data_IF_269406168752
#
_entry.id   IF_269406168752
#
_cell.length_a   1.000
_cell.length_b   1.000
_cell.length_c   1.000
_cell.angle_alpha   90.00
_cell.angle_beta   90.00
_cell.angle_gamma   90.00
#
_symmetry.space_group_name_H-M   'P 1'
#
loop_
_entity.id
_entity.type
_entity.pdbx_description
1 polymer ?
#
# COMPACT_ATOMS: atom_id res chain seq x y z
N UNK A 1 -16.89 -7.95 -3.94
CA UNK A 1 -15.40 -7.78 -3.65
C UNK A 1 -14.57 -7.97 -4.83
N UNK A 2 -14.51 -8.81 -5.59
CA UNK A 2 -13.77 -8.75 -6.70
C UNK A 2 -14.16 -7.26 -7.67
N UNK A 3 -15.46 -7.14 -8.09
CA UNK A 3 -15.63 -5.94 -9.49
C UNK A 3 -15.39 -4.93 -8.56
N UNK A 4 -15.53 -4.65 -7.17
CA UNK A 4 -15.42 -3.60 -6.19
C UNK A 4 -14.00 -3.12 -6.39
N UNK A 5 -13.24 -4.00 -5.89
CA UNK A 5 -11.77 -3.83 -5.84
C UNK A 5 -11.54 -3.66 -7.29
N UNK A 6 -11.45 -3.97 -8.08
CA UNK A 6 -10.83 -3.46 -9.57
C UNK A 6 -11.87 -2.15 -9.67
N UNK A 7 -13.27 -1.85 -9.75
CA UNK A 7 -13.14 -0.46 -9.70
C UNK A 7 -12.06 0.56 -8.47
N UNK A 8 -11.88 0.20 -7.24
CA UNK A 8 -10.97 0.69 -6.53
C UNK A 8 -10.07 0.61 -6.62
N UNK A 9 -9.26 0.01 -7.46
CA UNK A 9 -8.02 0.35 -7.97
C UNK A 9 -7.67 0.91 -9.16
N UNK A 10 -9.02 0.91 -10.27
CA UNK A 10 -8.81 2.22 -11.50
C UNK A 10 -8.86 3.48 -10.96
N UNK A 11 -9.40 3.75 -9.56
CA UNK A 11 -9.57 4.75 -9.16
C UNK A 11 -9.07 5.43 -7.97
N UNK A 12 -8.55 4.37 -6.97
CA UNK A 12 -7.70 4.86 -6.05
C UNK A 12 -6.06 4.71 -6.78
N UNK A 13 -5.83 3.99 -7.67
CA UNK A 13 -4.38 3.65 -8.29
C UNK A 13 -2.95 3.58 -7.11
N UNK A 14 -3.69 2.22 -6.51
CA UNK A 14 -2.43 1.72 -5.16
C UNK A 14 -1.41 1.51 -5.86
N UNK A 15 -1.37 1.06 -7.21
CA UNK A 15 -0.31 0.66 -7.75
C UNK A 15 0.45 1.69 -8.74
N UNK A 16 0.50 2.76 -8.71
CA UNK A 16 0.86 4.28 -9.07
C UNK A 16 1.44 5.17 -7.45
N UNK A 17 1.34 4.73 -6.08
CA UNK A 17 1.50 5.79 -5.62
C UNK A 17 3.17 5.29 -5.24
N UNK A 18 3.67 6.78 -4.82
CA UNK A 18 5.27 6.40 -5.29
C UNK A 18 5.84 7.07 -3.94
N UNK A 19 7.30 6.80 -3.32
CA UNK A 19 7.91 7.02 -2.55
C UNK A 19 7.80 8.37 -1.90
N UNK A 20 7.80 9.09 -2.80
CA UNK A 20 7.87 10.91 -2.16
C UNK A 20 6.50 11.35 -1.88
N UNK A 21 5.32 10.71 -2.19
CA UNK A 21 3.95 11.00 -1.96
C UNK A 21 3.57 10.62 -0.09
N UNK A 22 4.72 9.74 0.15
CA UNK A 22 4.32 8.91 1.44
C UNK A 22 5.30 8.91 2.49
N UNK A 23 7.07 9.44 1.63
CA UNK A 23 7.91 9.84 2.71
C UNK A 23 7.84 10.48 4.08
N UNK A 24 6.91 11.30 3.80
CA UNK A 24 6.87 12.05 5.31
C UNK A 24 5.70 11.03 6.27
N UNK A 25 5.02 10.40 6.10
CA UNK A 25 3.89 9.54 6.71
C UNK A 25 5.59 8.13 6.86
N UNK A 26 6.10 7.75 6.65
CA UNK A 26 7.60 6.70 6.65
C UNK A 26 8.52 7.30 7.74
N UNK A 27 8.22 8.93 7.87
CA UNK A 27 9.83 9.31 8.74
C UNK A 27 10.17 8.34 10.02
N UNK A 28 9.22 8.26 10.73
CA UNK A 28 9.37 7.65 12.12
C UNK A 28 9.34 6.15 12.33
N UNK A 29 9.63 5.72 10.83
CA UNK A 29 9.21 3.68 11.13
C UNK A 29 8.34 3.83 11.54
N UNK A 30 7.09 4.24 11.57
CA UNK A 30 5.55 3.71 12.10
C UNK A 30 5.27 2.25 11.63
N UNK A 31 5.47 2.53 10.09
CA UNK A 31 4.97 1.23 9.53
C UNK A 31 6.42 0.85 8.47
N UNK A 32 6.94 -0.65 7.95
CA UNK A 32 7.75 -0.36 7.12
C UNK A 32 8.36 -1.86 7.29
N UNK A 33 8.42 -1.80 5.60
CA UNK A 33 9.19 -3.45 5.04
C UNK A 33 10.20 -3.53 5.76
N UNK A 34 10.89 -4.96 6.13
CA UNK A 34 11.86 -4.97 6.34
C UNK A 34 12.69 -5.92 5.51
N UNK A 35 13.93 -6.18 5.54
CA UNK A 35 14.76 -6.52 4.73
C UNK A 35 15.28 -7.86 4.43
N UNK A 36 14.23 -9.22 5.11
CA UNK A 36 14.00 -10.26 5.70
C UNK A 36 12.58 -10.66 5.40
N UNK A 37 13.09 -11.88 5.12
CA UNK A 37 11.47 -12.76 5.33
C UNK A 37 11.54 -13.92 6.20
N UNK A 38 10.40 -14.36 6.99
CA UNK A 38 10.32 -15.61 7.96
C UNK A 38 10.62 -16.83 7.22
N UNK A 39 10.97 -17.67 7.69
CA UNK A 39 11.05 -19.11 7.53
C UNK A 39 10.18 -19.75 6.33
N UNK A 40 9.19 -18.94 6.11
CA UNK A 40 8.24 -19.25 4.84
C UNK A 40 8.16 -18.43 3.89
N UNK A 41 8.99 -17.46 3.71
CA UNK A 41 9.26 -16.74 2.36
C UNK A 41 8.31 -15.77 2.41
N UNK A 42 7.36 -15.10 3.66
CA UNK A 42 6.75 -14.49 3.62
C UNK A 42 7.33 -12.85 3.99
N UNK A 43 7.43 -11.71 3.71
CA UNK A 43 8.00 -10.36 3.15
C UNK A 43 6.99 -10.16 5.07
N UNK A 44 7.82 -9.15 5.90
CA UNK A 44 7.49 -8.54 6.89
C UNK A 44 7.50 -7.48 7.10
N UNK A 45 6.34 -7.08 7.60
CA UNK A 45 5.77 -5.54 7.62
C UNK A 45 6.13 -5.24 9.34
N UNK A 46 7.15 -4.72 9.50
CA UNK A 46 7.10 -3.94 11.23
C UNK A 46 6.41 -2.83 11.53
N UNK A 47 5.22 -2.36 12.44
CA UNK A 47 4.58 -1.57 12.68
C UNK A 47 4.59 -1.19 13.68
N UNK A 48 5.12 0.42 14.66
CA UNK A 48 4.86 0.92 15.57
C UNK A 48 4.29 1.68 15.76
N UNK A 49 3.56 1.36 16.61
CA UNK A 49 2.39 2.57 17.09
C UNK A 49 2.54 3.67 17.41
N UNK A 50 3.41 3.63 18.41
CA UNK A 50 3.98 4.41 19.50
C UNK A 50 4.74 5.68 18.26
N UNK A 51 5.55 5.35 17.38
CA UNK A 51 6.17 6.17 16.18
C UNK A 51 5.02 6.53 15.62
N UNK A 52 3.93 7.01 15.70
CA UNK A 52 2.76 8.08 14.91
C UNK A 52 3.12 9.29 15.07
N UNK A 53 3.65 10.01 13.74
CA UNK A 53 3.79 11.61 13.31
C UNK A 53 3.11 12.27 12.77
N UNK A 54 1.58 11.60 12.47
CA UNK A 54 0.84 12.59 11.43
C UNK A 54 -0.24 12.35 11.88
N UNK A 55 -1.26 13.51 11.52
CA UNK A 55 -2.73 13.18 12.24
C UNK A 55 -3.71 12.72 10.69
N UNK A 56 -3.13 12.83 9.49
CA UNK A 56 -3.71 12.91 8.26
C UNK A 56 -4.59 11.31 8.00
N UNK A 57 -5.46 11.70 8.07
CA UNK A 57 -5.98 9.69 7.63
C UNK A 57 -5.96 9.24 6.31
N UNK A 58 -6.27 10.32 5.67
CA UNK A 58 -5.79 9.45 4.04
C UNK A 58 -4.76 9.74 3.91
N UNK A 59 -3.54 10.04 4.36
CA UNK A 59 -2.57 9.78 4.29
C UNK A 59 -1.75 8.93 4.90
N UNK A 60 -2.02 8.47 6.05
CA UNK A 60 -1.73 7.50 6.73
C UNK A 60 -2.15 5.81 5.93
N UNK A 61 -3.88 6.04 5.75
CA UNK A 61 -4.25 4.71 4.88
C UNK A 61 -3.23 5.17 3.23
N UNK A 62 -3.10 5.81 2.91
CA UNK A 62 -2.02 6.01 1.44
C UNK A 62 -0.75 5.32 1.96
N UNK A 63 -0.51 5.63 3.00
CA UNK A 63 0.93 4.90 3.36
C UNK A 63 0.55 3.62 4.07
N UNK A 64 -0.37 3.30 4.25
CA UNK A 64 -0.73 1.80 4.62
C UNK A 64 -0.59 0.85 3.02
N UNK A 65 -1.29 1.62 2.52
CA UNK A 65 -1.47 0.97 1.22
C UNK A 65 -0.22 0.54 0.05
N UNK A 66 0.76 1.62 0.40
CA UNK A 66 1.81 2.02 -0.20
C UNK A 66 2.65 0.58 0.47
N UNK A 67 2.86 0.69 1.38
CA UNK A 67 3.44 -1.05 2.13
C UNK A 67 2.97 -1.90 2.06
N UNK A 68 1.62 -1.90 1.65
CA UNK A 68 1.39 -3.45 1.45
C UNK A 68 1.56 -4.04 -0.21
N UNK A 69 1.40 -2.76 -1.24
CA UNK A 69 1.47 -3.11 -3.00
C UNK A 69 3.22 -3.29 -2.65
N UNK A 70 4.06 -2.78 -2.35
CA UNK A 70 5.56 -3.28 -2.12
C UNK A 70 5.69 -4.14 -1.54
N UNK A 71 4.70 -4.54 -0.32
CA UNK A 71 4.91 -6.17 0.36
C UNK A 71 4.94 -6.93 -0.48
N UNK A 72 3.97 -6.77 -1.31
CA UNK A 72 3.15 -7.77 -2.23
C UNK A 72 3.89 -8.37 -3.66
N UNK A 73 4.55 -6.69 -3.98
CA UNK A 73 5.48 -7.16 -4.86
C UNK A 73 6.70 -7.74 -4.65
N UNK A 74 7.42 -7.87 -3.65
CA UNK A 74 8.21 -9.28 -2.71
C UNK A 74 7.86 -9.86 -2.41
N UNK A 75 6.71 -10.23 -2.87
CA UNK A 75 6.46 -12.00 -2.36
C UNK A 75 7.01 -12.90 -3.51
N UNK A 76 7.66 -14.05 -2.89
CA UNK A 76 7.85 -14.78 -3.88
C UNK A 76 6.74 -15.68 -5.02
N UNK A 77 6.34 -16.25 -6.12
CA UNK A 77 5.78 -16.77 -6.61
C UNK A 77 4.70 -17.66 -5.90
N UNK A 78 5.09 -18.82 -5.01
CA UNK A 78 4.71 -19.28 -4.34
C UNK A 78 3.66 -19.09 -2.85
N UNK A 79 3.64 -17.65 -3.32
CA UNK A 79 3.04 -17.05 -1.56
C UNK A 79 2.09 -15.64 -1.84
N UNK A 80 1.21 -15.47 -1.03
CA UNK A 80 0.48 -14.36 -1.35
C UNK A 80 0.46 -13.66 -0.14
N UNK A 81 0.87 -14.09 1.11
CA UNK A 81 0.46 -13.62 2.39
C UNK A 81 1.77 -12.97 2.92
N UNK A 82 1.69 -12.15 4.15
CA UNK A 82 2.77 -11.00 4.93
C UNK A 82 2.90 -11.09 6.47
N UNK A 83 3.70 -11.22 6.92
CA UNK A 83 3.62 -11.25 8.40
C UNK A 83 3.71 -10.05 8.92
N UNK A 84 2.58 -9.59 9.86
CA UNK A 84 3.18 -8.30 10.78
C UNK A 84 3.34 -8.23 12.08
N UNK A 85 4.31 -7.79 12.25
CA UNK A 85 5.38 -7.73 13.64
C UNK A 85 5.30 -6.20 14.32
N UNK A 86 4.21 -6.19 15.09
CA UNK A 86 3.64 -4.78 15.83
C UNK A 86 4.52 -4.90 17.37
N UNK A 87 5.31 -3.73 17.24
CA UNK A 87 5.82 -3.44 18.07
C UNK A 87 5.03 -2.63 19.46
N UNK A 88 4.93 -2.82 20.26
CA UNK A 88 4.13 -2.54 21.68
C UNK A 88 4.97 -1.51 22.63
N UNK A 89 6.56 -1.31 22.06
CA UNK A 89 7.78 -0.44 22.85
C UNK A 89 7.14 0.77 23.35
N UNK A 90 6.68 1.59 24.14
CA UNK A 90 6.15 2.80 24.28
C UNK A 90 4.66 3.23 23.77
N UNK A 91 4.22 2.13 23.76
CA UNK A 91 2.58 1.90 23.29
C UNK A 91 2.05 2.59 24.52
N UNK A 92 1.02 3.46 23.96
CA UNK A 92 -0.30 3.76 25.04
C UNK A 92 -1.60 3.58 24.04
N UNK A 93 -2.53 4.00 24.55
CA UNK A 93 -4.19 3.68 23.99
C UNK A 93 -4.10 5.39 23.20
N UNK A 94 -3.44 6.56 23.47
CA UNK A 94 -3.15 7.56 22.79
C UNK A 94 -2.97 7.32 21.02
N UNK A 95 -2.13 6.72 21.33
CA UNK A 95 -1.46 6.38 19.65
C UNK A 95 -2.78 5.71 18.58
N UNK A 96 -3.53 5.27 19.22
CA UNK A 96 -4.86 4.91 18.40
C UNK A 96 -5.71 5.72 17.79
N UNK A 97 -5.96 5.88 17.30
CA UNK A 97 -6.90 6.94 16.51
C UNK A 97 -8.36 5.23 15.41
N UNK A 98 -9.29 5.56 16.66
CA UNK A 98 -10.56 4.78 16.18
C UNK A 98 -11.11 4.85 14.69
N UNK A 99 -11.11 6.18 13.63
CA UNK A 99 -11.09 6.40 12.93
C UNK A 99 -10.13 5.61 11.66
N UNK A 100 -9.02 6.00 12.29
CA UNK A 100 -7.81 5.16 11.24
C UNK A 100 -8.13 3.96 11.44
N UNK A 101 -8.31 3.32 12.87
CA UNK A 101 -8.59 2.20 12.64
C UNK A 101 -9.69 1.35 12.04
N UNK A 102 -10.37 2.17 11.99
CA UNK A 102 -11.85 1.60 10.84
C UNK A 102 -11.56 1.97 9.59
N UNK A 103 -11.11 2.88 9.35
CA UNK A 103 -10.88 2.93 7.55
C UNK A 103 -9.52 1.99 7.04
N UNK A 104 -8.54 1.71 8.35
CA UNK A 104 -7.56 0.14 8.08
C UNK A 104 -8.18 -1.02 7.91
N UNK A 105 -9.52 -0.92 8.65
CA UNK A 105 -9.81 -2.47 9.30
C UNK A 105 -11.11 -2.50 7.11
N UNK A 106 -11.33 -1.53 7.05
CA UNK A 106 -12.19 -1.51 5.71
C UNK A 106 -12.00 -1.49 4.73
N UNK A 107 -10.31 -1.20 3.91
CA UNK A 107 -9.29 -1.42 3.02
C UNK A 107 -8.84 -3.16 3.23
N UNK A 108 -8.90 -3.15 4.21
CA UNK A 108 -8.44 -4.19 4.32
C UNK A 108 -8.98 -5.50 4.13
N UNK A 109 -10.23 -5.56 4.66
CA UNK A 109 -11.69 -6.37 4.25
C UNK A 109 -12.17 -6.34 3.01
N UNK A 110 -11.91 -4.97 1.94
CA UNK A 110 -12.58 -5.05 1.20
C UNK A 110 -11.54 -5.46 -0.65
N UNK A 111 -10.32 -4.45 0.35
CA UNK A 111 -9.37 -4.83 -1.51
C UNK A 111 -8.15 -5.93 -0.70
N UNK A 112 -8.09 -5.73 0.11
CA UNK A 112 -6.56 -6.81 0.45
C UNK A 112 -7.23 -7.98 1.70
N UNK A 113 -8.15 -8.99 1.05
CA UNK A 113 -8.24 -9.92 1.93
C UNK A 113 -7.08 -10.90 1.76
N UNK A 114 -7.53 -11.90 2.91
CA UNK A 114 -6.68 -13.04 3.18
C UNK A 114 -5.02 -12.89 2.50
N UNK A 115 -4.64 -11.59 2.82
CA UNK A 115 -3.22 -10.81 2.99
C UNK A 115 -2.29 -11.41 4.19
N UNK A 116 -2.99 -11.01 5.34
CA UNK A 116 -2.57 -11.71 6.34
C UNK A 116 -2.15 -13.17 6.66
N UNK A 117 -1.18 -13.63 6.94
CA UNK A 117 -0.47 -14.45 7.31
C UNK A 117 -0.36 -15.34 8.66
N UNK A 118 0.27 -14.12 9.45
CA UNK A 118 0.37 -14.12 10.79
C UNK A 118 0.54 -12.38 11.00
N UNK A 119 0.11 -12.03 12.43
CA UNK A 119 -0.04 -10.97 13.01
C UNK A 119 0.84 -11.18 14.16
N UNK A 120 2.20 -10.73 14.73
CA UNK A 120 2.32 -10.92 16.10
C UNK A 120 2.64 -9.64 16.93
N UNK A 121 1.89 -9.58 18.01
CA UNK A 121 1.99 -8.61 19.30
C UNK A 121 3.12 -8.67 20.02
N UNK A 122 3.97 -8.13 20.06
CA UNK A 122 5.17 -7.92 20.66
C UNK A 122 5.34 -6.88 21.65
N UNK A 123 5.45 -7.85 23.38
CA UNK A 123 5.57 -6.93 24.25
C UNK A 123 4.20 -6.01 24.28
N UNK A 124 3.27 -6.47 23.79
CA UNK A 124 1.84 -5.31 24.20
C UNK A 124 1.54 -5.11 25.72
N UNK A 125 1.10 -4.09 25.96
CA UNK A 125 1.27 -3.91 27.57
C UNK A 125 0.11 -4.26 28.12
N UNK A 126 -0.04 -5.19 29.57
CA UNK A 126 -0.90 -5.61 30.29
C UNK A 126 -2.09 -5.41 29.83
N UNK A 127 -2.65 -3.61 29.71
CA UNK A 127 -4.07 -2.92 29.43
C UNK A 127 -4.56 -3.76 28.30
N UNK A 128 -3.41 -4.05 27.13
CA UNK A 128 -4.02 -4.73 25.78
C UNK A 128 -4.48 -6.19 26.00
N UNK A 129 -5.11 -6.79 26.78
CA UNK A 129 -5.33 -8.20 26.90
C UNK A 129 -6.94 -8.22 27.04
N UNK A 130 -7.53 -7.26 27.82
CA UNK A 130 -8.54 -6.96 27.90
C UNK A 130 -9.52 -6.10 26.38
N UNK A 131 -8.28 -5.73 26.12
CA UNK A 131 -8.81 -4.67 24.65
C UNK A 131 -9.00 -5.49 23.89
N UNK A 132 -8.31 -6.56 23.74
CA UNK A 132 -8.30 -7.82 22.54
C UNK A 132 -9.42 -8.70 22.54
N UNK A 133 -9.78 -8.97 24.25
CA UNK A 133 -11.13 -9.61 24.29
C UNK A 133 -12.46 -9.06 23.79
N UNK A 134 -11.68 -7.73 23.97
CA UNK A 134 -13.59 -6.73 23.70
C UNK A 134 -13.23 -6.76 21.73
N UNK A 135 -12.56 -6.62 21.38
CA UNK A 135 -12.29 -6.36 20.11
C UNK A 135 -12.41 -8.20 19.31
N UNK A 136 -11.93 -8.97 19.67
CA UNK A 136 -12.09 -10.60 19.10
C UNK A 136 -13.49 -10.90 18.57
N UNK A 137 -14.96 -10.74 19.12
CA UNK A 137 -15.81 -10.75 18.63
C UNK A 137 -16.05 -10.17 17.61
N UNK A 138 -15.43 -9.63 17.38
CA UNK A 138 -15.52 -8.41 15.62
C UNK A 138 -15.08 -8.71 14.39
N UNK A 139 -14.28 -9.68 15.11
CA UNK A 139 -12.76 -10.14 14.04
C UNK A 139 -13.38 -11.64 13.25
N UNK A 140 -12.98 -11.83 12.33
CA UNK A 140 -13.37 -13.40 11.79
C UNK A 140 -12.25 -14.22 12.35
N UNK A 141 -12.80 -15.67 12.41
CA UNK A 141 -12.28 -16.74 13.86
C UNK A 141 -10.34 -17.26 12.87
N UNK A 142 -10.93 -16.68 11.87
CA UNK A 142 -9.33 -16.93 10.68
C UNK A 142 -8.58 -16.15 11.35
N UNK A 143 -9.08 -14.70 11.49
CA UNK A 143 -7.90 -13.90 11.46
C UNK A 143 -7.90 -13.91 13.10
N UNK A 144 -8.41 -13.88 13.91
CA UNK A 144 -8.49 -14.60 15.67
C UNK A 144 -7.22 -15.43 15.72
N UNK A 145 -7.36 -16.40 14.48
CA UNK A 145 -6.04 -17.95 14.50
C UNK A 145 -4.55 -17.48 13.65
N UNK A 146 -4.85 -16.05 13.76
CA UNK A 146 -3.29 -15.66 13.34
C UNK A 146 -2.45 -14.93 13.88
N UNK A 147 -3.07 -14.14 14.95
CA UNK A 147 -2.82 -13.20 15.90
C UNK A 147 -2.03 -14.36 17.11
N UNK A 148 -0.72 -13.69 17.37
CA UNK A 148 0.08 -14.20 18.45
C UNK A 148 0.53 -13.25 19.57
N UNK A 149 0.48 -13.33 20.68
CA UNK A 149 1.05 -12.80 21.41
C UNK A 149 2.92 -13.14 22.19
N UNK A 150 3.64 -12.52 21.49
CA UNK A 150 5.03 -12.81 22.19
C UNK A 150 5.38 -11.70 23.45
N UNK A 151 6.26 -11.83 24.03
CA UNK A 151 6.56 -11.13 25.33
C UNK A 151 8.54 -11.26 25.29
N UNK A 152 8.84 -10.66 26.10
CA UNK A 152 10.47 -10.78 25.69
C UNK A 152 10.81 -11.11 26.89
N UNK A 153 10.48 -11.00 27.71
CA UNK A 153 10.53 -11.74 29.09
C UNK A 153 10.10 -13.51 29.46
N UNK A 154 9.11 -13.87 28.69
CA UNK A 154 8.81 -15.26 28.46
C UNK A 154 9.39 -15.99 27.70
N UNK A 155 9.71 -17.30 27.65
CA UNK A 155 10.90 -17.62 26.93
C UNK A 155 10.12 -18.74 25.98
N UNK A 156 8.91 -18.94 26.70
CA UNK A 156 7.99 -20.12 25.62
C UNK A 156 7.26 -19.27 24.60
N UNK A 157 7.09 -17.47 24.71
CA UNK A 157 6.52 -16.52 23.47
C UNK A 157 8.24 -16.40 22.69
N UNK A 158 9.55 -16.78 23.15
CA UNK A 158 10.79 -16.19 22.60
C UNK A 158 10.85 -17.73 21.53
N UNK A 159 10.24 -18.52 21.55
CA UNK A 159 10.44 -19.62 20.59
C UNK A 159 9.80 -19.53 19.30
N UNK A 160 8.61 -18.75 19.54
CA UNK A 160 7.51 -18.91 18.62
C UNK A 160 8.10 -17.83 17.44
N UNK A 161 9.15 -16.71 18.13
CA UNK A 161 10.15 -16.08 16.70
C UNK A 161 11.06 -16.71 16.63
N UNK A 162 11.56 -17.57 17.34
CA UNK A 162 12.54 -18.66 16.89
C UNK A 162 12.04 -19.60 15.85
N UNK A 163 11.22 -19.89 15.70
CA UNK A 163 10.05 -21.12 15.39
C UNK A 163 10.30 -20.50 13.56
N UNK A 164 9.96 -19.09 13.85
CA UNK A 164 9.52 -18.39 12.23
C UNK A 164 10.52 -17.33 11.59
N UNK A 165 11.38 -17.18 12.62
CA UNK A 165 12.49 -16.36 11.82
C UNK A 165 13.34 -16.93 11.72
N UNK A 166 14.61 -16.36 10.72
CA UNK A 166 15.97 -15.99 10.96
C UNK A 166 16.50 -15.15 12.26
N UNK A 167 16.89 -15.79 13.52
CA UNK A 167 17.85 -14.59 14.40
C UNK A 167 18.64 -14.02 13.57
N UNK A 168 19.56 -14.46 12.91
CA UNK A 168 20.56 -13.44 12.43
C UNK A 168 20.15 -12.25 11.98
N UNK A 169 18.76 -12.60 11.18
CA UNK A 169 18.11 -11.45 10.09
C UNK A 169 17.13 -10.37 11.09
N UNK A 170 16.71 -11.02 12.12
CA UNK A 170 15.52 -10.66 13.11
C UNK A 170 16.41 -9.26 13.59
N UNK A 171 15.71 -8.35 13.80
CA UNK A 171 15.90 -7.26 14.21
C UNK A 171 16.25 -7.47 16.05
N UNK A 172 16.75 -6.68 16.49
CA UNK A 172 17.40 -6.51 18.14
C UNK A 172 16.35 -6.38 18.88
N UNK A 173 15.35 -5.25 18.22
CA UNK A 173 14.06 -5.23 19.24
C UNK A 173 13.57 -6.41 19.94
N UNK A 174 13.20 -7.05 18.93
CA UNK A 174 12.77 -8.10 18.29
C UNK A 174 13.26 -9.18 19.04
N UNK A 175 14.45 -9.37 19.91
CA UNK A 175 15.35 -10.03 20.72
C UNK A 175 15.85 -11.08 19.07
N UNK A 176 15.83 -10.67 18.06
CA UNK A 176 17.30 -10.67 17.46
C UNK A 176 18.84 -10.44 17.46
N UNK A 177 19.49 -10.76 16.20
CA UNK A 177 21.16 -10.42 16.45
C UNK A 177 21.26 -9.74 15.70
N UNK A 178 20.86 -9.36 14.35
CA UNK A 178 21.15 -8.16 13.45
C UNK A 178 21.34 -6.62 13.83
N UNK A 179 22.79 -6.56 13.87
CA UNK A 179 23.45 -5.51 14.87
C UNK A 179 23.01 -3.54 14.24
N UNK A 180 22.59 -3.61 12.48
CA UNK A 180 21.95 -2.99 11.71
C UNK A 180 20.91 -2.95 11.93
N UNK A 181 20.05 -3.13 12.81
CA UNK A 181 18.55 -3.67 12.70
C UNK A 181 17.65 -2.48 13.27
N UNK A 182 18.29 -1.28 13.43
CA UNK A 182 16.91 -0.09 13.32
C UNK A 182 16.63 0.12 12.42
N UNK A 183 15.31 1.02 12.54
CA UNK A 183 14.89 1.71 11.34
C UNK A 183 15.69 3.18 11.07
N UNK A 184 16.16 2.76 9.88
CA UNK A 184 17.15 4.02 9.23
C UNK A 184 16.35 4.78 7.83
N UNK A 185 15.84 5.99 8.34
CA UNK A 185 14.66 6.42 7.27
C UNK A 185 15.41 6.09 5.98
N UNK A 186 16.76 7.07 5.79
CA UNK A 186 17.63 6.99 4.59
C UNK A 186 17.80 6.15 3.80
N UNK A 187 18.19 5.17 5.00
CA UNK A 187 18.37 3.46 4.02
C UNK A 187 17.12 2.95 3.63
N UNK A 188 16.07 3.04 4.31
CA UNK A 188 15.19 2.53 4.16
C UNK A 188 14.23 3.91 2.26
N UNK A 189 14.43 4.49 2.50
CA UNK A 189 13.76 5.59 1.08
C UNK A 189 14.35 5.48 0.04
N UNK A 190 15.99 5.52 0.10
CA UNK A 190 16.73 4.94 -0.63
C UNK A 190 16.09 3.42 -1.72
N UNK A 191 16.14 2.22 -0.77
CA UNK A 191 15.38 1.07 -1.19
C UNK A 191 13.96 1.20 -1.65
N UNK A 192 13.10 2.08 -1.03
CA UNK A 192 11.62 2.27 -1.51
C UNK A 192 11.92 3.12 -2.64
N UNK A 193 12.65 3.51 -3.15
CA UNK A 193 12.66 4.57 -3.89
C UNK A 193 13.33 3.19 -5.65
N UNK A 194 14.31 3.05 -4.88
CA UNK A 194 14.87 1.54 -6.07
C UNK A 194 13.53 0.49 -6.66
N UNK A 195 12.61 0.24 -5.80
CA UNK A 195 11.41 -0.66 -5.84
C UNK A 195 10.56 0.19 -6.61
N UNK A 196 10.52 1.35 -6.15
CA UNK A 196 9.32 1.99 -7.53
C UNK A 196 10.16 2.14 -8.48
N UNK A 197 11.01 2.78 -8.93
CA UNK A 197 12.18 2.60 -10.40
C UNK A 197 11.99 0.92 -10.83
N UNK A 198 12.21 -0.12 -9.85
CA UNK A 198 12.09 -1.17 -10.40
C UNK A 198 10.34 -1.60 -11.36
N UNK A 199 9.62 -1.32 -10.15
CA UNK A 199 8.51 -1.40 -10.94
C UNK A 199 7.22 -0.56 -12.14
N UNK A 200 8.34 0.36 -11.59
CA UNK A 200 7.29 1.80 -12.55
C UNK A 200 8.32 2.24 -14.15
N UNK A 201 9.86 2.34 -13.52
CA UNK A 201 10.61 2.31 -14.80
C UNK A 201 10.05 1.75 -16.27
N UNK A 202 9.94 0.54 -16.32
CA UNK A 202 9.80 0.09 -17.53
C UNK A 202 8.65 0.43 -18.35
N UNK A 203 7.77 1.36 -17.31
CA UNK A 203 6.21 2.00 -17.90
C UNK A 203 6.87 2.72 -19.06
N UNK A 204 7.38 3.73 -19.00
CA UNK A 204 8.37 5.00 -19.45
C UNK A 204 8.72 4.33 -21.28
N UNK A 205 9.04 3.40 -21.46
CA UNK A 205 9.65 2.77 -22.71
C UNK A 205 8.75 2.17 -23.53
N UNK A 206 7.42 2.12 -23.04
CA UNK A 206 6.51 1.62 -24.04
C UNK A 206 5.77 2.71 -25.16
N UNK A 207 5.80 4.27 -24.37
CA UNK A 207 4.67 5.01 -25.12
C UNK A 207 5.39 5.59 -26.40
N UNK A 208 6.29 5.15 -26.41
CA UNK A 208 6.93 5.93 -27.73
C UNK A 208 7.48 4.91 -28.43
N UNK A 209 6.58 4.52 -29.33
CA UNK A 209 6.95 3.75 -30.53
C UNK A 209 5.79 3.05 -31.47
N UNK A 210 4.45 4.16 -31.34
CA UNK A 210 3.96 4.54 -32.31
C UNK A 210 3.64 5.61 -33.17
N UNK A 211 4.78 6.28 -33.10
CA UNK A 211 4.43 7.53 -33.97
C UNK A 211 5.45 7.21 -35.13
N UNK A 212 5.28 7.78 -36.52
CA UNK A 212 6.36 7.68 -37.48
C UNK A 212 6.90 6.82 -38.38
N UNK A 213 6.78 6.00 -39.42
CA UNK A 213 6.91 5.85 -41.04
C UNK A 213 6.36 6.10 -41.72
N UNK A 214 6.12 7.30 -42.39
CA UNK A 214 7.05 7.81 -43.08
C UNK A 214 6.18 7.90 -44.19
N UNK A 215 5.79 9.30 -44.98
CA UNK A 215 5.39 9.49 -46.63
C UNK A 215 6.68 9.42 -47.73
N UNK A 216 6.33 8.96 -48.89
CA UNK A 216 7.49 9.50 -49.74
C UNK A 216 6.65 9.13 -51.07
N UNK A 217 6.54 9.85 -52.05
CA UNK A 217 5.66 9.91 -53.00
C UNK A 217 5.89 8.81 -54.02
N UNK A 218 5.18 8.13 -54.74
CA UNK A 218 5.52 8.27 -56.63
C UNK A 218 3.92 8.48 -56.67
N UNK A 219 4.15 9.27 -58.16
CA UNK A 219 2.77 9.87 -58.90
C UNK A 219 2.45 8.50 -59.70
N UNK A 220 1.20 7.80 -60.32
CA UNK A 220 0.92 7.75 -61.41
C UNK A 220 -0.90 7.32 -61.83
N UNK A 221 -1.65 8.00 -62.77
CA UNK A 221 -2.81 8.04 -63.00
C UNK A 221 -3.78 6.91 -62.86
N UNK A 222 -5.40 7.41 -62.57
CA UNK A 222 -5.82 7.04 -63.66
C UNK A 222 -7.55 7.73 -63.28
N UNK A 223 -8.39 8.43 -64.33
CA UNK A 223 -9.99 7.86 -64.55
C UNK A 223 -10.88 8.01 -63.19
N UNK A 224 -11.72 9.06 -63.24
CA UNK A 224 -13.65 8.68 -63.26
C UNK A 224 -13.46 8.55 -62.17
N UNK A 225 -14.65 9.33 -61.25
CA UNK A 225 -16.35 9.52 -62.01
C UNK A 225 -16.79 10.30 -61.27
N UNK A 226 -18.51 11.24 -61.86
CA UNK A 226 -19.24 12.21 -61.22
C UNK A 226 -19.51 11.93 -60.42
N UNK A 227 -20.19 12.81 -59.36
CA UNK A 227 -21.29 13.90 -59.71
C UNK A 227 -21.57 14.48 -58.31
N UNK A 228 -22.62 15.52 -58.78
CA UNK A 228 -23.16 16.43 -57.28
C UNK A 228 -23.33 17.09 -56.20
N UNK A 229 -22.48 18.67 -56.22
CA UNK A 229 -24.00 19.54 -56.30
C UNK A 229 -24.93 19.27 -54.73
N UNK A 230 -24.64 20.75 -54.03
CA UNK A 230 -25.48 21.56 -53.86
C UNK A 230 -25.40 21.99 -52.44
N UNK A 231 -25.43 23.41 -52.30
CA UNK A 231 -25.52 24.52 -51.40
C UNK A 231 -25.47 24.42 -49.47
N UNK A 232 -24.76 25.63 -49.25
CA UNK A 232 -24.96 27.02 -49.10
C UNK A 232 -26.35 26.81 -48.04
N UNK A 233 -26.45 27.30 -46.74
CA UNK A 233 -26.05 28.77 -46.63
C UNK A 233 -26.19 29.06 -44.94
N UNK A 234 -25.37 29.56 -44.73
CA UNK A 234 -26.08 31.24 -43.12
C UNK A 234 -26.73 30.17 -42.01
N UNK A 235 -25.97 31.34 -40.97
CA UNK A 235 -25.47 32.07 -40.27
C UNK A 235 -26.99 32.76 -39.72
N UNK A 236 -26.84 33.14 -38.28
CA UNK A 236 -26.68 34.01 -37.05
C UNK A 236 -27.64 34.00 -36.41
N UNK A 237 -26.73 34.17 -35.03
CA UNK A 237 -27.32 35.20 -33.96
C UNK A 237 -28.29 34.96 -32.48
N UNK A 238 -27.55 34.88 -31.77
CA UNK A 238 -28.25 35.63 -29.80
C UNK A 238 -28.81 35.94 -29.39
N UNK A 239 -28.88 35.80 -27.73
CA UNK A 239 -29.83 36.51 -27.50
C UNK A 239 -29.26 35.74 -25.98
N UNK A 240 -28.84 36.71 -25.01
CA UNK A 240 -28.88 36.63 -23.74
C UNK A 240 -28.73 37.90 -22.94
N UNK A 241 -28.85 38.95 -22.36
CA UNK A 241 -29.12 38.84 -21.05
C UNK A 241 -30.18 38.99 -19.75
N UNK A 242 -29.89 39.21 -18.56
CA UNK A 242 -30.23 39.80 -17.39
C UNK A 242 -31.84 38.76 -16.58
N UNK A 243 -31.49 38.07 -15.49
CA UNK A 243 -31.39 39.19 -14.24
C UNK A 243 -32.72 39.43 -13.40
N UNK A 244 -32.98 38.59 -12.42
CA UNK A 244 -33.11 39.29 -11.42
C UNK A 244 -33.66 38.33 -10.08
N UNK A 245 -32.81 38.35 -8.78
CA UNK A 245 -32.80 38.33 -7.42
C UNK A 245 -34.36 37.98 -6.51
N UNK A 246 -34.04 37.24 -5.37
CA UNK A 246 -35.20 37.27 -3.87
C UNK A 246 -35.75 36.29 -3.77
N UNK A 247 -35.31 35.43 -2.78
CA UNK A 247 -35.43 35.71 -1.09
C UNK A 247 -34.82 34.57 -0.21
#
# INVERSE_FOLDING_TARGET
MLKETLKWRIQYKPDEIRWEEIAREAETGKIYRVNCTDKYGRPVLVMRPSCQNTKSTKGQIRFLVYCMENAILNLPDNQEQMVWLIDFQGFNMSHISVKVSRETAHVLQEHYPERLGLAILYNPPKIFEPFWKMVKPFLEAKTCNKVRFVYSDDNLSKKILEDLFDMEQLEVAFGGRKSDSSFNYEKYAERMREDDLKFFGNTTTVSSTSAQLTNSDSEVSDSENKNLEDNEDVKIKNGTPLDTTKT
#
